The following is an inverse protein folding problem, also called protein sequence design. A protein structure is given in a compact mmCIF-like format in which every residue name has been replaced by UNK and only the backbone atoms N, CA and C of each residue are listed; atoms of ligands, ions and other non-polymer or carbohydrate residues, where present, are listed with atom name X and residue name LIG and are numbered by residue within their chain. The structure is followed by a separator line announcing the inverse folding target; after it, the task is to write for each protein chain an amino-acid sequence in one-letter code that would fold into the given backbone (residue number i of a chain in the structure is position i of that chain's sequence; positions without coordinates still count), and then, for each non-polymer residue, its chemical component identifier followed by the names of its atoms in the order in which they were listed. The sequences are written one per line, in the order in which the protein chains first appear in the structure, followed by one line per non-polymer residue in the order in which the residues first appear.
data_IF_046598978338
#
_entry.id   IF_046598978338
#
_cell.length_a   1.000
_cell.length_b   1.000
_cell.length_c   1.000
_cell.angle_alpha   90.00
_cell.angle_beta   90.00
_cell.angle_gamma   90.00
#
_symmetry.space_group_name_H-M   'P 1'
#
loop_
_entity.id
_entity.type
_entity.pdbx_description
1 polymer ?
#
# COMPACT_ATOMS: atom_id res chain seq x y z
N UNK A 1 6.89 6.37 2.94
CA UNK A 1 5.82 7.26 3.23
C UNK A 1 5.51 7.09 5.25
N UNK A 2 5.12 8.23 5.56
CA UNK A 2 4.69 7.94 7.01
C UNK A 2 3.72 7.34 7.32
N UNK A 3 3.54 6.71 8.28
CA UNK A 3 2.16 5.57 8.58
C UNK A 3 1.08 6.55 9.03
N UNK A 4 1.05 8.12 9.15
CA UNK A 4 -0.22 8.84 9.67
C UNK A 4 -1.19 8.96 8.26
N UNK A 5 -0.47 8.72 7.00
CA UNK A 5 -0.49 9.74 6.03
C UNK A 5 -1.52 8.52 5.26
N UNK A 6 -0.99 6.91 5.66
CA UNK A 6 -1.72 5.66 5.11
C UNK A 6 -2.92 5.95 6.07
N UNK A 7 -2.62 5.72 7.17
CA UNK A 7 -4.24 5.96 8.09
C UNK A 7 -5.05 6.98 7.36
N UNK A 8 -4.85 8.19 6.97
CA UNK A 8 -5.70 9.11 6.59
C UNK A 8 -6.16 9.03 5.40
N UNK A 9 -5.32 8.52 4.33
CA UNK A 9 -6.02 7.61 2.88
C UNK A 9 -7.02 6.59 3.27
N UNK A 10 -7.10 5.74 4.35
CA UNK A 10 -7.74 4.71 4.21
C UNK A 10 -8.85 5.24 5.17
N UNK A 11 -8.95 6.09 5.78
CA UNK A 11 -9.83 6.91 6.34
C UNK A 11 -10.65 7.54 5.45
N UNK A 12 -10.40 8.29 4.42
CA UNK A 12 -11.12 9.05 3.72
C UNK A 12 -11.46 7.79 2.38
N UNK A 13 -11.16 7.20 2.13
CA UNK A 13 -11.63 6.10 1.48
C UNK A 13 -13.28 5.00 2.08
N UNK A 14 -12.90 4.82 3.53
CA UNK A 14 -13.79 4.45 4.19
C UNK A 14 -14.86 5.25 3.98
N UNK A 15 -15.09 6.34 4.40
CA UNK A 15 -15.91 7.76 4.34
C UNK A 15 -16.65 7.88 3.20
N UNK A 16 -15.95 7.17 2.34
CA UNK A 16 -17.11 7.08 0.69
C UNK A 16 -17.30 6.24 0.71
N UNK A 17 -17.11 4.82 1.43
CA UNK A 17 -18.12 3.40 1.87
C UNK A 17 -16.70 2.49 0.55
N UNK A 18 -15.53 3.03 0.25
CA UNK A 18 -14.93 2.19 -0.32
C UNK A 18 -13.47 1.19 0.46
N UNK A 19 -14.02 -0.18 0.14
CA UNK A 19 -12.66 -0.77 1.03
C UNK A 19 -11.71 -1.20 0.06
N UNK A 20 -10.80 -1.04 0.45
CA UNK A 20 -9.35 -1.30 -0.18
C UNK A 20 -9.28 -2.71 0.22
N UNK A 21 -9.29 -3.88 -0.38
CA UNK A 21 -8.89 -5.30 -0.54
C UNK A 21 -6.67 -5.15 -0.85
N UNK A 22 -6.78 -4.26 -1.44
CA UNK A 22 -5.40 -5.03 -2.23
C UNK A 22 -4.64 -3.42 -2.35
N UNK A 23 -3.80 -2.77 -2.43
CA UNK A 23 -2.55 -2.11 -2.69
C UNK A 23 -1.70 -2.87 -3.12
N UNK A 24 -1.83 -2.42 -4.89
CA UNK A 24 -0.70 -2.52 -5.39
C UNK A 24 0.62 -1.19 -5.83
N UNK A 25 1.87 -1.54 -5.19
CA UNK A 25 2.82 -0.65 -4.95
C UNK A 25 3.66 -0.80 -5.72
N UNK A 26 4.58 0.30 -6.44
CA UNK A 26 5.21 0.30 -7.52
C UNK A 26 6.55 -0.07 -6.63
N UNK A 27 8.01 -0.32 -7.33
CA UNK A 27 9.59 -0.71 -6.51
C UNK A 27 10.02 -0.31 -6.67
N UNK A 28 9.69 1.82 -6.45
CA UNK A 28 10.42 2.42 -5.99
C UNK A 28 11.18 2.36 -4.73
N UNK A 29 12.30 3.06 -4.86
CA UNK A 29 13.50 2.49 -3.57
C UNK A 29 12.76 3.20 -2.05
N UNK A 30 11.44 3.81 -2.11
CA UNK A 30 10.90 4.45 -0.64
C UNK A 30 9.84 3.31 0.00
N UNK A 31 9.57 1.98 -0.60
CA UNK A 31 8.33 1.28 -0.43
C UNK A 31 8.60 0.33 0.19
N UNK A 32 9.33 -0.84 0.11
CA UNK A 32 10.26 -2.23 0.58
C UNK A 32 10.72 -1.82 2.12
N UNK A 33 10.21 -1.06 2.50
CA UNK A 33 10.54 -0.88 4.25
C UNK A 33 9.80 -1.99 5.20
N UNK A 34 9.94 -2.44 6.13
CA UNK A 34 9.16 -3.39 7.03
C UNK A 34 8.02 -2.75 7.94
N UNK A 35 8.75 -1.33 8.28
CA UNK A 35 7.51 -0.32 8.68
C UNK A 35 6.31 -0.58 8.29
N UNK A 36 6.30 -0.02 6.38
CA UNK A 36 5.39 0.36 5.81
C UNK A 36 4.84 -1.17 5.47
N UNK A 37 5.26 -2.60 5.35
CA UNK A 37 4.56 -3.09 5.36
C UNK A 37 4.02 -3.58 6.83
N UNK A 38 4.23 -3.57 7.89
CA UNK A 38 3.54 -3.78 9.33
C UNK A 38 2.10 -2.97 9.40
N UNK A 39 2.50 -1.37 9.37
CA UNK A 39 1.54 -0.85 8.65
C UNK A 39 0.17 -0.91 7.95
N UNK A 40 0.35 -1.80 6.86
CA UNK A 40 -0.48 -2.17 5.80
C UNK A 40 -0.72 -3.61 7.00
N UNK A 41 -0.36 -4.72 7.12
CA UNK A 41 -0.84 -5.44 7.89
C UNK A 41 -1.81 -5.38 9.30
N UNK A 42 -1.74 -4.12 9.56
CA UNK A 42 -2.14 -3.65 10.70
C UNK A 42 -4.03 -2.71 10.61
N UNK A 43 -3.68 -2.57 8.77
CA UNK A 43 -4.80 -1.99 8.36
C UNK A 43 -6.06 -3.48 7.67
N UNK A 44 -5.37 -4.98 7.77
CA UNK A 44 -5.94 -5.51 6.91
C UNK A 44 -5.73 -5.81 5.55
N UNK A 45 -4.55 -4.70 4.77
CA UNK A 45 -4.71 -4.95 3.42
C UNK A 45 -3.33 -5.41 3.08
N UNK A 46 -3.70 -6.68 1.60
CA UNK A 46 -2.70 -7.17 1.28
C UNK A 46 -1.65 -6.29 0.61
N UNK A 47 -0.37 -5.89 1.17
CA UNK A 47 0.30 -5.61 0.30
C UNK A 47 0.98 -6.29 -0.99
N UNK A 48 1.26 -6.09 -2.05
CA UNK A 48 1.48 -6.38 -3.67
C UNK A 48 2.69 -5.40 -3.82
N UNK A 49 3.85 -5.97 -4.18
CA UNK A 49 4.49 -5.09 -4.70
C UNK A 49 4.27 -5.31 -6.29
N UNK A 50 4.39 -4.64 -7.18
CA UNK A 50 4.02 -4.06 -8.88
C UNK A 50 5.89 -5.26 -8.98
N UNK A 51 5.51 -5.83 -10.07
CA UNK A 51 7.03 -6.87 -10.71
C UNK A 51 7.83 -5.77 -11.38
N UNK A 52 8.81 -5.73 -11.09
CA UNK A 52 9.72 -4.41 -11.50
C UNK A 52 9.50 -4.54 -12.95
N UNK A 53 9.80 -3.95 -13.79
CA UNK A 53 9.57 -3.23 -15.08
C UNK A 53 10.28 -4.59 -16.18
N UNK A 54 9.56 -5.70 -16.04
CA UNK A 54 10.20 -6.30 -17.14
C UNK A 54 9.52 -6.20 -18.37
N UNK A 55 10.16 -5.91 -19.32
CA UNK A 55 9.54 -6.20 -20.80
C UNK A 55 8.98 -6.69 -20.80
N UNK A 56 7.96 -7.04 -21.38
CA UNK A 56 6.72 -7.92 -21.76
C UNK A 56 7.84 -8.09 -23.45
N UNK A 57 8.35 -9.50 -23.48
CA UNK A 57 8.72 -9.76 -24.70
C UNK A 57 8.00 -10.84 -25.11
#
# INVERSE_FOLDING_TARGET
MKPALLHNAMACRAGLGMSVKRLLVDNGAAFPSKAIAAAYKALGVQLKFARSNQPQG
#
